data_IF_934203953236
#
_entry.id   IF_934203953236
#
_cell.length_a   1.000
_cell.length_b   1.000
_cell.length_c   1.000
_cell.angle_alpha   90.00
_cell.angle_beta   90.00
_cell.angle_gamma   90.00
#
_symmetry.space_group_name_H-M   'P 1'
#
loop_
_entity.id
_entity.type
_entity.pdbx_description
1 polymer ?
#
# COMPACT_ATOMS: atom_id res chain seq x y z
N UNK A 1 23.38 14.09 -15.49
CA UNK A 1 22.36 13.17 -16.37
C UNK A 1 23.36 12.07 -16.61
N UNK A 2 24.45 12.03 -16.99
CA UNK A 2 25.19 10.65 -17.14
C UNK A 2 25.58 9.68 -16.28
N UNK A 3 25.87 10.54 -14.49
CA UNK A 3 26.26 10.09 -13.22
C UNK A 3 25.31 8.95 -12.53
N UNK A 4 23.87 9.38 -12.72
CA UNK A 4 22.62 8.62 -12.41
C UNK A 4 22.55 6.89 -13.06
N UNK A 5 23.19 6.46 -14.24
CA UNK A 5 23.23 5.16 -14.83
C UNK A 5 24.62 4.39 -14.20
N UNK A 6 25.60 4.67 -14.19
CA UNK A 6 26.07 3.86 -13.41
C UNK A 6 26.23 3.24 -12.27
N UNK A 7 25.30 4.11 -11.27
CA UNK A 7 24.81 3.63 -10.08
C UNK A 7 23.70 2.46 -10.20
N UNK A 8 22.94 3.22 -11.19
CA UNK A 8 22.00 1.67 -11.75
C UNK A 8 22.59 0.89 -12.23
N UNK A 9 23.34 1.05 -12.57
CA UNK A 9 24.08 -0.44 -13.86
C UNK A 9 24.70 -1.42 -12.45
N UNK A 10 25.57 -0.44 -11.55
CA UNK A 10 26.13 -1.07 -10.71
C UNK A 10 25.07 -2.09 -9.50
N UNK A 11 23.99 -1.88 -9.35
CA UNK A 11 22.73 -2.21 -8.46
C UNK A 11 22.14 -3.46 -9.53
N UNK A 12 22.21 -3.46 -10.86
CA UNK A 12 21.56 -4.48 -11.65
C UNK A 12 22.90 -5.21 -11.75
N UNK A 13 24.02 -5.50 -11.52
CA UNK A 13 25.36 -5.75 -11.96
C UNK A 13 25.34 -7.01 -10.77
N UNK A 14 24.88 -5.95 -9.28
CA UNK A 14 25.18 -7.12 -7.62
C UNK A 14 24.21 -8.18 -7.84
N UNK A 15 23.15 -7.89 -8.52
CA UNK A 15 21.78 -8.72 -8.54
C UNK A 15 22.14 -9.87 -9.23
N UNK A 16 22.95 -9.72 -10.83
CA UNK A 16 23.35 -10.84 -11.85
C UNK A 16 24.12 -11.70 -10.77
N UNK A 17 24.95 -11.27 -9.99
CA UNK A 17 25.99 -11.96 -9.37
C UNK A 17 25.93 -13.24 -8.53
N UNK A 18 24.72 -13.46 -8.46
CA UNK A 18 24.10 -14.91 -7.17
C UNK A 18 24.13 -16.01 -7.84
N UNK A 19 25.38 -16.78 -7.68
CA UNK A 19 26.29 -17.98 -8.07
C UNK A 19 24.94 -18.81 -7.76
N UNK A 20 24.14 -19.82 -8.40
CA UNK A 20 23.26 -21.24 -8.55
C UNK A 20 24.27 -22.30 -8.13
N UNK A 21 24.47 -21.98 -6.63
CA UNK A 21 25.28 -23.28 -6.00
C UNK A 21 26.11 -22.51 -4.69
N UNK A 22 25.49 -22.20 -4.02
CA UNK A 22 26.43 -22.34 -2.56
C UNK A 22 25.21 -22.79 -1.50
N UNK A 23 25.98 -23.51 -0.74
CA UNK A 23 25.03 -23.77 0.05
C UNK A 23 25.28 -23.63 1.84
N UNK A 24 26.47 -22.37 1.35
CA UNK A 24 27.22 -21.34 2.71
C UNK A 24 25.77 -20.40 2.35
N UNK A 25 25.22 -20.32 3.74
CA UNK A 25 24.72 -18.74 3.89
C UNK A 25 26.14 -17.71 4.05
N UNK A 26 26.87 -16.80 3.18
CA UNK A 26 27.50 -15.57 3.57
C UNK A 26 27.02 -15.15 4.25
N UNK A 27 27.63 -14.78 5.65
CA UNK A 27 27.29 -13.66 6.59
C UNK A 27 26.74 -12.12 6.03
N UNK A 28 27.04 -12.24 4.87
CA UNK A 28 26.89 -10.67 3.66
C UNK A 28 25.84 -10.27 3.53
N UNK A 29 25.14 -11.25 3.20
CA UNK A 29 23.27 -11.40 2.53
C UNK A 29 22.25 -11.12 4.25
N UNK A 30 23.12 -11.42 5.01
CA UNK A 30 22.16 -10.64 6.73
C UNK A 30 22.30 -9.25 6.18
N UNK A 31 23.41 -8.53 5.96
CA UNK A 31 23.16 -7.23 5.55
C UNK A 31 22.78 -6.58 4.27
N UNK A 32 22.49 -7.20 3.12
CA UNK A 32 22.39 -6.96 1.78
C UNK A 32 21.73 -8.07 1.47
N UNK A 33 20.25 -7.93 1.28
CA UNK A 33 19.40 -8.92 0.73
C UNK A 33 18.56 -7.96 -0.38
N UNK A 34 18.62 -8.57 -1.95
CA UNK A 34 18.43 -8.39 -3.07
C UNK A 34 17.07 -8.65 -3.25
N UNK A 35 16.01 -8.07 -3.70
CA UNK A 35 14.63 -8.65 -3.84
C UNK A 35 13.49 -8.01 -5.01
N UNK A 36 13.25 -8.43 -5.96
CA UNK A 36 12.47 -7.41 -6.64
C UNK A 36 11.12 -7.96 -7.26
N UNK A 37 10.80 -7.50 -8.04
CA UNK A 37 9.08 -8.18 -8.53
C UNK A 37 8.85 -6.97 -10.16
N UNK A 38 8.19 -7.80 -10.50
CA UNK A 38 7.59 -7.68 -12.01
C UNK A 38 6.50 -7.98 -12.13
N UNK A 39 5.52 -7.18 -12.84
CA UNK A 39 4.29 -7.62 -13.06
C UNK A 39 3.91 -7.12 -14.12
N UNK A 40 3.02 -7.31 -15.43
CA UNK A 40 2.71 -7.52 -16.83
C UNK A 40 1.39 -8.02 -16.94
N UNK A 41 1.08 -7.48 -17.58
CA UNK A 41 -0.65 -8.50 -18.32
C UNK A 41 -1.11 -7.83 -19.17
N UNK A 42 -2.32 -7.96 -19.42
CA UNK A 42 -3.74 -7.64 -20.72
C UNK A 42 -4.78 -7.25 -19.71
N UNK A 43 -5.33 -6.09 -20.05
CA UNK A 43 -6.72 -5.54 -19.40
C UNK A 43 -7.64 -5.63 -21.33
N UNK A 44 -8.88 -6.10 -21.10
CA UNK A 44 -9.50 -6.12 -22.13
C UNK A 44 -11.10 -5.17 -21.41
N UNK A 45 -11.14 -4.76 -22.32
CA UNK A 45 -12.94 -3.80 -22.40
C UNK A 45 -13.66 -4.81 -22.84
N UNK A 46 -14.61 -5.66 -22.73
CA UNK A 46 -15.85 -6.02 -23.82
C UNK A 46 -16.61 -4.75 -24.16
N UNK A 47 -16.90 -3.54 -23.82
CA UNK A 47 -17.85 -3.26 -24.54
C UNK A 47 -16.88 -1.93 -25.63
N UNK A 48 -16.29 -1.70 -25.55
CA UNK A 48 -15.01 -0.75 -26.54
C UNK A 48 -14.73 -2.35 -27.40
N UNK A 49 -14.90 -3.72 -26.87
CA UNK A 49 -13.43 -4.64 -27.75
C UNK A 49 -12.53 -4.18 -27.73
N UNK A 50 -11.59 -3.44 -26.53
CA UNK A 50 -10.58 -3.05 -26.36
C UNK A 50 -9.93 -3.31 -25.92
N UNK A 51 -8.44 -4.23 -26.60
CA UNK A 51 -7.21 -4.29 -25.23
C UNK A 51 -6.06 -3.82 -25.05
N UNK A 52 -6.06 -3.80 -24.36
CA UNK A 52 -4.17 -3.13 -23.66
C UNK A 52 -3.10 -3.60 -22.89
N UNK A 53 -1.91 -4.45 -23.44
CA UNK A 53 -0.91 -4.76 -22.83
C UNK A 53 -0.25 -3.71 -21.69
N UNK A 54 -0.16 -4.05 -20.75
CA UNK A 54 0.88 -3.17 -19.80
C UNK A 54 1.57 -3.76 -18.71
N UNK A 55 2.84 -3.12 -18.09
CA UNK A 55 3.74 -3.19 -17.22
C UNK A 55 3.07 -2.36 -16.37
N UNK A 56 2.89 -3.11 -15.19
CA UNK A 56 2.13 -2.79 -14.16
C UNK A 56 3.13 -1.91 -13.25
N UNK A 57 4.09 -3.09 -12.70
CA UNK A 57 5.37 -3.11 -11.85
C UNK A 57 6.79 -3.25 -12.51
N UNK A 58 7.53 -3.05 -12.16
CA UNK A 58 9.47 -3.44 -12.48
C UNK A 58 10.07 -2.89 -11.22
N UNK A 59 9.92 -3.51 -10.25
CA UNK A 59 10.67 -3.03 -9.12
C UNK A 59 11.70 -3.64 -8.70
N UNK A 60 13.05 -3.16 -8.04
CA UNK A 60 14.41 -3.77 -7.61
C UNK A 60 14.28 -3.08 -5.98
N UNK A 61 14.43 -3.69 -5.42
CA UNK A 61 15.20 -3.30 -3.43
C UNK A 61 16.05 -4.17 -3.30
N UNK A 62 16.77 -3.25 -2.09
CA UNK A 62 17.59 -4.02 -1.22
C UNK A 62 17.01 -3.81 0.08
N UNK A 63 17.29 -4.45 0.78
CA UNK A 63 16.89 -4.50 2.29
C UNK A 63 18.17 -5.33 3.48
N UNK A 64 18.25 -4.69 4.30
CA UNK A 64 19.17 -5.33 5.47
C UNK A 64 18.58 -5.47 6.80
N UNK A 65 19.44 -5.83 7.28
CA UNK A 65 19.64 -5.94 9.20
C UNK A 65 21.30 -5.77 9.28
N UNK A 66 21.28 -4.42 9.50
CA UNK A 66 22.63 -3.82 9.84
C UNK A 66 23.27 -3.83 11.31
N UNK A 67 22.30 -4.37 12.39
CA UNK A 67 22.58 -4.51 13.99
C UNK A 67 21.51 -5.44 14.43
N UNK A 68 21.84 -6.33 14.92
CA UNK A 68 20.86 -7.78 15.39
C UNK A 68 21.61 -7.77 16.78
N UNK A 69 21.10 -7.23 17.80
CA UNK A 69 21.71 -7.06 19.26
C UNK A 69 20.67 -7.38 20.61
N UNK A 70 20.73 -8.34 21.15
CA UNK A 70 19.61 -8.42 22.27
C UNK A 70 19.37 -6.79 23.14
N UNK A 71 20.92 -6.65 23.51
CA UNK A 71 20.60 -5.29 24.27
C UNK A 71 20.58 -3.98 23.82
N UNK A 72 20.61 -3.99 22.28
CA UNK A 72 20.97 -2.56 21.38
C UNK A 72 19.76 -2.71 20.38
N UNK A 73 19.08 -3.82 20.83
CA UNK A 73 18.11 -3.90 19.59
C UNK A 73 18.02 -4.18 18.10
N UNK A 74 17.66 -4.36 17.27
CA UNK A 74 17.81 -4.21 15.49
C UNK A 74 17.49 -3.12 14.67
N UNK A 75 18.57 -2.84 13.86
CA UNK A 75 18.40 -1.72 13.01
C UNK A 75 18.60 -2.38 11.44
N UNK A 76 17.10 -1.93 10.99
CA UNK A 76 17.19 -2.76 9.69
C UNK A 76 16.97 -1.25 8.34
N UNK A 77 17.07 -1.53 6.85
CA UNK A 77 17.00 -0.57 5.87
C UNK A 77 16.53 -1.31 4.94
N UNK A 78 15.66 0.02 4.33
CA UNK A 78 15.44 -0.61 2.68
C UNK A 78 15.31 0.17 2.03
N UNK A 79 16.01 0.03 0.65
CA UNK A 79 15.93 1.04 -0.52
C UNK A 79 15.18 0.04 -1.78
N UNK A 80 13.71 0.59 -2.06
CA UNK A 80 13.25 0.57 -3.07
C UNK A 80 12.91 1.13 -4.14
N UNK A 81 13.28 0.78 -5.64
CA UNK A 81 13.04 1.55 -6.45
C UNK A 81 11.87 0.87 -7.86
N UNK A 82 11.27 2.14 -8.10
CA UNK A 82 10.47 1.67 -9.46
C UNK A 82 10.75 2.04 -10.45
N UNK A 83 10.93 1.36 -11.99
CA UNK A 83 11.29 1.06 -13.40
C UNK A 83 10.59 1.27 -14.41
N UNK A 84 8.92 2.05 -13.58
CA UNK A 84 8.07 1.84 -14.89
C UNK A 84 7.40 3.28 -14.56
N UNK A 85 7.74 3.39 -15.88
CA UNK A 85 7.22 4.94 -16.44
C UNK A 85 8.96 6.05 -16.38
N UNK A 86 8.50 6.54 -15.13
CA UNK A 86 10.31 7.58 -14.83
C UNK A 86 10.98 6.12 -13.77
N UNK A 87 12.10 5.68 -13.77
CA UNK A 87 12.79 5.47 -12.22
C UNK A 87 12.70 6.39 -11.12
N UNK A 88 11.54 6.22 -10.10
CA UNK A 88 11.53 6.69 -8.82
C UNK A 88 11.79 5.87 -7.74
N UNK A 89 12.16 6.39 -6.57
CA UNK A 89 12.82 5.70 -5.22
C UNK A 89 11.14 5.70 -4.71
N UNK A 90 11.12 4.70 -4.44
CA UNK A 90 9.44 4.23 -3.18
C UNK A 90 9.77 3.88 -2.33
N UNK A 91 10.62 3.39 -1.39
CA UNK A 91 10.97 3.33 -0.31
C UNK A 91 12.67 3.56 -0.02
N UNK A 92 12.55 4.49 1.09
CA UNK A 92 14.40 4.76 1.50
C UNK A 92 14.06 4.82 3.10
N UNK A 93 14.33 4.14 3.90
CA UNK A 93 14.30 4.06 5.28
C UNK A 93 15.21 3.05 6.22
N UNK A 94 15.38 3.92 7.30
CA UNK A 94 15.91 3.22 8.16
C UNK A 94 14.80 3.01 9.51
N UNK A 95 14.94 1.26 9.95
CA UNK A 95 13.65 1.31 11.11
C UNK A 95 14.66 0.58 12.27
N UNK A 96 14.33 1.07 13.29
CA UNK A 96 14.90 0.56 14.10
C UNK A 96 14.22 0.48 15.60
N UNK A 97 14.37 -1.04 16.01
CA UNK A 97 13.75 -1.67 16.66
C UNK A 97 14.82 -2.06 18.22
N UNK A 98 14.14 -1.35 18.92
CA UNK A 98 15.00 -1.22 20.53
C UNK A 98 14.60 -2.71 21.18
N UNK A 99 13.34 -2.72 21.19
CA UNK A 99 12.01 -4.03 22.00
C UNK A 99 10.94 -4.43 21.12
N UNK A 100 10.05 -5.22 21.25
CA UNK A 100 8.99 -5.12 20.91
C UNK A 100 8.17 -3.99 20.88
N UNK A 101 7.88 -3.53 22.37
CA UNK A 101 7.41 -2.43 22.73
C UNK A 101 7.60 -0.80 22.07
N UNK A 102 8.38 -0.77 21.43
CA UNK A 102 9.30 0.49 21.34
C UNK A 102 10.32 0.11 19.83
N UNK A 103 9.68 0.61 18.91
CA UNK A 103 10.79 1.19 17.57
C UNK A 103 10.54 2.32 17.21
N UNK A 104 11.35 2.71 15.90
CA UNK A 104 11.31 3.80 15.52
C UNK A 104 11.48 3.61 13.59
N UNK A 105 11.22 3.97 13.21
CA UNK A 105 11.28 3.91 11.46
C UNK A 105 11.33 5.96 10.76
N UNK A 106 12.23 5.95 10.14
CA UNK A 106 12.85 7.32 9.27
C UNK A 106 12.58 7.30 8.46
N UNK A 107 12.53 8.47 7.21
CA UNK A 107 12.93 8.19 6.20
C UNK A 107 11.19 8.34 4.67
N UNK A 108 11.74 7.60 3.24
CA UNK A 108 10.18 7.57 3.12
C UNK A 108 9.41 6.05 2.88
N UNK A 109 8.36 5.87 3.53
CA UNK A 109 7.67 4.82 3.31
C UNK A 109 6.61 4.88 2.95
N UNK A 110 5.69 3.63 2.87
CA UNK A 110 4.06 4.08 3.10
C UNK A 110 3.48 4.43 4.28
N UNK A 111 2.72 5.11 4.58
CA UNK A 111 1.79 6.10 5.32
C UNK A 111 0.96 4.90 6.47
N UNK A 112 1.46 4.86 7.52
CA UNK A 112 0.54 4.22 8.31
C UNK A 112 -1.10 4.15 8.75
N UNK A 113 -1.57 4.01 7.13
CA UNK A 113 -3.47 4.49 7.39
C UNK A 113 -3.81 3.30 6.70
N UNK A 114 -5.20 3.21 7.12
CA UNK A 114 -5.57 1.76 6.18
C UNK A 114 -4.94 0.52 6.57
N UNK A 115 -5.62 -0.60 6.34
CA UNK A 115 -5.70 -2.06 6.72
C UNK A 115 -4.90 -2.25 5.28
N UNK A 116 -5.47 -2.16 3.96
CA UNK A 116 -4.83 -2.73 2.86
C UNK A 116 -3.95 -2.29 2.75
N UNK A 117 -3.50 -0.91 2.58
CA UNK A 117 -2.33 -0.19 2.21
C UNK A 117 -1.13 -0.75 3.34
N UNK A 118 -1.25 -1.00 4.42
CA UNK A 118 -0.29 -1.08 5.30
C UNK A 118 -0.11 -2.36 5.57
N UNK A 119 -0.47 -3.50 5.47
CA UNK A 119 -0.46 -5.02 5.94
C UNK A 119 -0.07 -5.65 4.20
N UNK A 120 -0.86 -5.38 3.68
CA UNK A 120 -1.16 -5.83 2.46
C UNK A 120 -0.27 -5.10 1.26
N UNK A 121 0.91 -6.14 0.64
CA UNK A 121 1.93 -5.60 -0.64
C UNK A 121 1.36 -6.03 -2.04
N UNK A 122 1.45 -4.74 -2.30
CA UNK A 122 0.74 -4.99 -3.97
C UNK A 122 1.31 -6.31 -4.88
N UNK A 123 2.09 -6.96 -3.87
CA UNK A 123 3.18 -8.07 -4.68
C UNK A 123 2.27 -9.08 -4.56
N UNK A 124 1.84 -8.92 -3.63
CA UNK A 124 1.07 -10.32 -2.97
C UNK A 124 -0.52 -10.08 -2.75
N UNK A 125 -1.22 -9.09 -2.61
CA UNK A 125 -2.63 -8.92 -2.90
C UNK A 125 -3.46 -9.96 -3.80
N UNK A 126 -4.79 -10.29 -3.31
CA UNK A 126 -5.20 -11.32 -4.19
C UNK A 126 -6.12 -10.65 -5.58
N UNK A 127 -6.71 -9.28 -5.52
CA UNK A 127 -6.72 -8.73 -6.11
C UNK A 127 -5.93 -8.17 -7.14
N UNK A 128 -6.13 -7.75 -8.04
CA UNK A 128 -4.94 -7.11 -8.93
C UNK A 128 -4.80 -5.91 -8.61
N UNK A 129 -6.09 -5.09 -8.41
CA UNK A 129 -6.29 -3.12 -7.52
C UNK A 129 -6.86 -3.78 -6.29
N UNK A 130 -6.01 -2.74 -5.50
CA UNK A 130 -6.62 -2.18 -4.05
C UNK A 130 -7.82 -1.98 -3.99
N UNK A 131 -8.46 -1.76 -2.96
CA UNK A 131 -10.06 -1.17 -3.12
C UNK A 131 -10.24 0.09 -3.52
N UNK A 132 -11.40 0.97 -3.53
CA UNK A 132 -11.64 2.15 -3.80
C UNK A 132 -11.18 2.95 -2.91
N UNK A 133 -11.47 3.02 -1.25
CA UNK A 133 -11.38 3.13 -0.81
C UNK A 133 -9.79 3.90 -0.04
N UNK A 134 -9.09 2.81 -0.52
CA UNK A 134 -7.26 2.69 -0.36
C UNK A 134 -7.31 3.10 -1.64
N UNK A 135 -7.41 3.19 -2.76
CA UNK A 135 -6.86 4.21 -3.93
C UNK A 135 -7.41 5.29 -3.40
N UNK A 136 -8.78 6.16 -3.04
CA UNK A 136 -9.07 7.42 -3.44
C UNK A 136 -8.34 7.78 -1.97
N UNK A 137 -7.99 7.09 -0.83
CA UNK A 137 -7.46 7.70 0.44
C UNK A 137 -6.21 7.85 1.05
N UNK A 138 -5.58 7.02 0.56
CA UNK A 138 -4.11 6.37 0.55
C UNK A 138 -3.18 6.79 -0.50
N UNK A 139 -3.39 8.13 -0.94
CA UNK A 139 -2.59 8.58 -2.38
C UNK A 139 -2.28 7.24 -2.79
N UNK A 140 -3.29 6.98 -3.78
CA UNK A 140 -2.41 5.90 -4.66
C UNK A 140 -3.09 6.18 -6.57
N UNK A 141 -2.04 6.76 -6.65
CA UNK A 141 -2.47 6.99 -8.51
C UNK A 141 -3.44 8.02 -8.37
N UNK A 142 -4.04 8.27 -9.79
CA UNK A 142 -5.20 8.99 -10.41
C UNK A 142 -6.60 8.91 -9.74
N UNK A 143 -6.33 8.45 -8.98
CA UNK A 143 -7.88 8.44 -7.95
C UNK A 143 -7.55 8.90 -6.70
N UNK A 144 -6.39 9.47 -6.10
CA UNK A 144 -5.73 10.41 -5.35
C UNK A 144 -6.93 11.32 -5.09
N UNK A 145 -7.84 11.32 -3.79
CA UNK A 145 -8.70 12.98 -3.94
C UNK A 145 -7.87 14.43 -3.88
N UNK A 146 -6.70 13.99 -3.15
CA UNK A 146 -5.68 15.06 -2.92
C UNK A 146 -4.93 15.64 -3.90
N UNK A 147 -4.86 14.33 -4.99
CA UNK A 147 -3.81 14.97 -6.24
C UNK A 147 -2.49 14.92 -6.09
N UNK A 148 -2.22 14.40 -4.87
CA UNK A 148 -0.40 14.11 -4.29
C UNK A 148 0.09 13.03 -5.32
N UNK A 149 -0.37 12.21 -6.00
CA UNK A 149 -0.12 10.53 -6.71
C UNK A 149 1.29 9.93 -5.92
N UNK A 150 0.75 9.89 -4.85
CA UNK A 150 2.31 9.43 -3.54
C UNK A 150 2.38 8.06 -3.37
N UNK A 151 1.99 6.89 -4.17
CA UNK A 151 1.35 6.07 -4.49
C UNK A 151 1.58 5.34 -2.46
N UNK A 152 0.62 6.30 -2.05
CA UNK A 152 0.58 5.47 -0.47
C UNK A 152 2.15 5.89 0.19
N UNK A 153 2.71 6.77 0.24
CA UNK A 153 4.15 6.67 0.71
C UNK A 153 4.30 8.32 0.93
N UNK A 154 5.24 8.57 2.04
CA UNK A 154 5.55 9.71 2.21
C UNK A 154 6.85 10.09 3.19
N UNK A 155 7.82 11.25 3.44
CA UNK A 155 8.68 11.31 4.15
C UNK A 155 8.23 11.32 5.21
N UNK A 156 8.81 11.15 6.71
CA UNK A 156 8.65 10.94 7.50
C UNK A 156 9.11 9.89 8.98
N UNK A 157 8.57 10.29 10.29
CA UNK A 157 8.75 9.84 11.21
C UNK A 157 7.77 8.75 11.68
N UNK A 158 8.04 7.57 12.17
CA UNK A 158 6.74 6.45 12.42
C UNK A 158 7.59 6.16 13.74
N UNK A 159 6.77 6.21 15.24
CA UNK A 159 6.93 5.34 16.28
C UNK A 159 5.51 4.11 16.16
N UNK A 160 6.30 2.99 16.64
CA UNK A 160 5.61 1.97 16.05
C UNK A 160 5.99 1.11 17.38
N UNK A 161 4.86 0.03 17.61
CA UNK A 161 5.34 -1.06 18.94
C UNK A 161 4.37 -2.33 18.95
N UNK A 162 4.38 -3.24 20.11
CA UNK A 162 3.38 -3.95 20.24
C UNK A 162 3.64 -4.43 21.65
N UNK A 163 2.26 -4.76 22.17
CA UNK A 163 2.01 -5.00 23.56
C UNK A 163 1.15 -6.52 23.78
N UNK A 164 1.10 -6.67 25.35
CA UNK A 164 0.31 -7.43 25.83
C UNK A 164 0.84 -9.12 24.94
N UNK A 165 2.10 -9.32 25.02
CA UNK A 165 1.98 -11.13 24.26
C UNK A 165 1.44 -11.87 25.28
N UNK A 166 0.58 -12.59 24.18
CA UNK A 166 0.06 -13.77 24.73
C UNK A 166 0.17 -14.79 24.85
N UNK A 167 -0.14 -15.79 25.30
CA UNK A 167 0.35 -17.60 25.58
C UNK A 167 0.69 -18.15 24.00
N UNK A 168 0.35 -17.74 23.33
CA UNK A 168 0.35 -18.42 21.63
C UNK A 168 1.15 -17.64 20.86
N UNK A 169 1.99 -16.68 21.89
CA UNK A 169 2.99 -15.99 20.84
C UNK A 169 2.52 -14.44 20.16
N UNK A 170 1.36 -14.19 20.23
CA UNK A 170 1.12 -12.91 19.63
C UNK A 170 0.82 -12.05 20.17
N UNK A 171 1.14 -10.80 19.78
CA UNK A 171 0.82 -9.42 20.62
C UNK A 171 -0.86 -8.98 20.35
N UNK A 172 -1.31 -8.77 21.59
CA UNK A 172 -3.01 -8.52 21.38
C UNK A 172 -3.12 -6.61 20.57
N UNK A 173 -2.46 -5.74 20.96
CA UNK A 173 -1.99 -4.66 20.76
C UNK A 173 -0.62 -4.30 19.39
N UNK A 174 -1.09 -3.74 18.39
CA UNK A 174 0.47 -2.77 17.86
C UNK A 174 -0.45 -1.13 17.82
N UNK A 175 1.01 -0.48 18.03
CA UNK A 175 0.80 0.78 17.52
C UNK A 175 1.23 1.23 16.38
N UNK A 176 0.73 2.53 15.55
CA UNK A 176 1.90 3.52 14.74
C UNK A 176 1.34 4.87 14.72
N UNK A 177 2.60 5.34 15.05
CA UNK A 177 1.96 6.94 15.84
C UNK A 177 2.98 7.59 14.79
N UNK A 178 2.59 8.29 13.66
CA UNK A 178 3.63 9.16 12.50
C UNK A 178 3.57 10.56 12.80
N UNK A 179 4.30 11.72 12.04
CA UNK A 179 4.53 12.39 11.62
C UNK A 179 5.48 12.87 10.39
N UNK A 180 4.54 13.03 9.14
CA UNK A 180 5.43 12.81 7.84
C UNK A 180 5.18 14.76 7.06
N UNK A 181 5.39 14.69 5.87
CA UNK A 181 6.05 15.69 5.03
C UNK A 181 4.55 16.18 4.47
N UNK A 182 3.56 15.25 4.23
CA UNK A 182 2.28 15.80 3.55
C UNK A 182 2.15 15.98 2.30
N UNK A 183 4.07 16.05 1.36
CA UNK A 183 4.29 16.07 0.16
C UNK A 183 3.99 15.02 -0.69
N UNK A 184 4.27 14.09 -0.33
CA UNK A 184 4.18 12.60 -0.80
C UNK A 184 5.15 12.54 -1.39
N UNK A 185 5.72 11.79 -2.47
CA UNK A 185 7.12 10.59 -2.33
C UNK A 185 7.99 11.56 -3.10
N UNK A 186 9.35 11.55 -2.54
CA UNK A 186 10.40 12.27 -3.43
C UNK A 186 10.55 14.20 -3.14
N UNK A 187 9.74 14.41 -2.60
CA UNK A 187 9.55 15.98 -2.55
C UNK A 187 9.57 16.07 -1.09
N UNK A 188 10.16 17.49 -1.53
CA UNK A 188 10.43 18.37 0.16
C UNK A 188 9.25 18.74 0.49
N UNK A 189 9.54 19.10 1.46
CA UNK A 189 8.05 20.07 2.29
C UNK A 189 8.44 21.74 1.87
N UNK A 190 7.92 22.21 1.11
CA UNK A 190 8.02 23.44 0.47
C UNK A 190 6.87 24.03 1.37
N UNK A 191 5.84 23.32 2.05
CA UNK A 191 4.79 24.38 2.82
C UNK A 191 4.02 24.19 4.34
N UNK A 192 5.31 23.52 4.68
CA UNK A 192 5.09 23.71 6.50
C UNK A 192 3.59 23.12 6.69
N UNK A 193 3.09 22.15 5.56
CA UNK A 193 2.25 21.15 6.28
C UNK A 193 2.62 20.07 7.08
N UNK A 194 2.10 19.90 7.79
CA UNK A 194 2.49 17.89 8.36
C UNK A 194 1.55 17.41 8.65
N UNK A 195 1.95 16.27 8.44
CA UNK A 195 0.46 14.95 8.04
C UNK A 195 1.09 14.10 9.18
N UNK A 196 -0.10 14.06 9.94
CA UNK A 196 -0.50 13.02 11.52
C UNK A 196 -0.89 12.36 11.27
N UNK A 197 -0.31 10.59 11.74
CA UNK A 197 -1.30 9.58 11.58
C UNK A 197 -0.74 9.18 13.15
N UNK A 198 -2.11 8.48 13.03
CA UNK A 198 -1.75 7.06 14.67
C UNK A 198 -3.23 6.42 13.77
N UNK A 199 -2.40 4.33 13.88
CA UNK A 199 -3.21 3.33 13.77
C UNK A 199 -3.16 2.35 15.12
N UNK A 200 -4.17 1.99 15.44
CA UNK A 200 -4.13 1.10 16.43
C UNK A 200 -4.61 -0.03 16.15
N UNK A 201 -3.87 -1.59 16.18
CA UNK A 201 -4.49 -2.41 16.05
C UNK A 201 -4.69 -3.29 17.11
N UNK A 202 -5.80 -4.10 17.31
CA UNK A 202 -6.40 -5.20 18.04
C UNK A 202 -6.15 -6.65 17.76
N UNK A 203 -5.69 -7.79 18.26
CA UNK A 203 -5.28 -8.86 17.76
C UNK A 203 -6.05 -9.78 18.97
N UNK A 204 -7.53 -9.63 18.92
CA UNK A 204 -8.50 -10.82 20.05
C UNK A 204 -7.94 -11.77 19.59
N UNK A 205 -7.66 -12.83 18.67
CA UNK A 205 -7.43 -13.82 18.13
C UNK A 205 -5.78 -13.65 17.29
N UNK A 206 -5.21 -14.18 17.16
CA UNK A 206 -4.04 -14.65 16.24
C UNK A 206 -4.19 -14.39 14.62
N UNK A 207 -5.79 -15.10 14.62
CA UNK A 207 -6.01 -15.51 12.86
C UNK A 207 -7.42 -13.48 12.74
N UNK A 208 -7.35 -12.83 13.44
CA UNK A 208 -8.07 -11.81 13.75
C UNK A 208 -7.91 -10.66 13.92
N UNK A 209 -7.46 -9.78 13.54
CA UNK A 209 -7.04 -7.98 13.42
C UNK A 209 -8.59 -7.14 13.56
N UNK A 210 -8.34 -5.89 14.31
CA UNK A 210 -9.32 -4.85 14.14
C UNK A 210 -8.59 -3.47 14.07
N UNK A 211 -8.80 -2.79 13.21
CA UNK A 211 -7.73 -1.32 12.91
C UNK A 211 -8.83 -0.37 13.07
N UNK A 212 -8.81 0.90 13.84
CA UNK A 212 -8.58 2.26 13.77
C UNK A 212 -7.62 3.23 13.27
N UNK A 213 -8.30 3.85 12.73
CA UNK A 213 -6.90 4.76 12.36
C UNK A 213 -7.63 6.13 12.12
N UNK A 214 -6.66 7.37 12.27
CA UNK A 214 -6.70 8.64 12.05
C UNK A 214 -5.50 9.44 11.45
N UNK A 215 -5.80 10.34 10.63
CA UNK A 215 -4.96 11.15 9.64
C UNK A 215 -5.15 12.28 9.73
N UNK A 216 -4.09 13.38 9.81
CA UNK A 216 -4.39 14.71 9.88
C UNK A 216 -3.46 15.47 9.23
N UNK A 217 -3.80 16.44 7.92
CA UNK A 217 -3.05 17.06 7.23
C UNK A 217 -3.19 18.93 8.05
N UNK A 218 -2.49 19.47 8.33
CA UNK A 218 -2.48 20.77 8.67
C UNK A 218 -1.14 22.19 8.19
N UNK A 219 -2.17 22.12 7.09
CA UNK A 219 -1.55 23.65 6.80
C UNK A 219 -1.83 24.23 6.04
N UNK A 220 -1.03 24.96 5.33
CA UNK A 220 -1.36 26.44 4.20
C UNK A 220 -1.47 25.01 2.62
N UNK A 221 -2.79 25.41 2.01
CA UNK A 221 -2.81 24.73 0.49
C UNK A 221 -2.66 26.04 -0.60
N UNK A 222 -1.91 26.24 -0.91
CA UNK A 222 -1.95 27.22 -2.12
C UNK A 222 -2.54 26.59 -3.54
N UNK A 223 -2.44 25.45 -4.02
CA UNK A 223 -2.74 24.61 -5.14
C UNK A 223 -3.95 24.55 -5.19
N UNK A 224 -4.62 24.17 -4.32
CA UNK A 224 -6.24 23.07 -4.22
C UNK A 224 -7.24 24.11 -4.83
N UNK A 225 -7.33 25.12 -4.12
CA UNK A 225 -8.42 26.27 -4.31
C UNK A 225 -7.64 28.05 -4.33
N UNK A 226 -7.41 28.22 -5.18
CA UNK A 226 -6.50 29.62 -5.22
C UNK A 226 -7.89 30.76 -5.11
N UNK A 227 -9.10 30.50 -4.84
CA UNK A 227 -10.01 31.22 -4.07
C UNK A 227 -9.91 31.89 -2.64
N UNK A 228 -9.78 30.65 -2.09
CA UNK A 228 -9.23 30.48 -0.45
C UNK A 228 -8.02 30.96 -0.34
N UNK A 229 -7.79 32.04 0.37
CA UNK A 229 -7.16 33.07 1.46
C UNK A 229 -5.75 31.84 1.28
N UNK A 230 -4.51 32.39 1.49
CA UNK A 230 -3.45 31.88 1.23
C UNK A 230 -3.09 31.53 3.00
N UNK A 231 -3.61 32.21 4.13
CA UNK A 231 -3.64 32.18 5.42
C UNK A 231 -4.54 31.22 5.88
N UNK A 232 -5.93 30.39 5.24
CA UNK A 232 -6.77 29.80 5.69
C UNK A 232 -5.74 28.39 5.73
N UNK A 233 -5.72 27.74 7.08
CA UNK A 233 -5.40 26.28 7.34
C UNK A 233 -6.66 25.61 6.68
N UNK A 234 -5.61 24.39 5.90
CA UNK A 234 -6.28 23.48 5.16
C UNK A 234 -6.20 22.27 5.60
N UNK A 235 -7.19 21.67 5.82
CA UNK A 235 -7.53 20.47 7.01
C UNK A 235 -7.89 19.64 5.84
N UNK A 236 -6.94 18.65 5.66
CA UNK A 236 -7.68 17.26 5.47
C UNK A 236 -7.46 16.06 6.86
N UNK A 237 -8.98 15.54 7.20
CA UNK A 237 -8.96 14.27 8.05
C UNK A 237 -9.38 13.15 7.38
N UNK A 238 -8.55 12.50 7.86
CA UNK A 238 -8.64 10.75 7.37
C UNK A 238 -9.10 9.95 8.45
N UNK A 239 -10.55 9.26 8.96
CA UNK A 239 -10.61 8.68 9.81
C UNK A 239 -11.36 7.57 9.38
N UNK A 240 -10.82 5.74 10.03
CA UNK A 240 -11.50 4.54 9.55
C UNK A 240 -11.57 3.62 10.39
N UNK A 241 -12.07 2.78 9.80
CA UNK A 241 -11.48 1.25 10.69
C UNK A 241 -11.72 -0.11 9.97
N UNK A 242 -11.04 -0.99 10.01
CA UNK A 242 -11.74 -1.98 9.67
C UNK A 242 -11.04 -3.62 9.96
N UNK A 243 -11.60 -4.33 9.85
CA UNK A 243 -11.37 -5.98 10.10
C UNK A 243 -10.21 -6.88 9.34
N UNK A 244 -9.91 -7.58 9.69
CA UNK A 244 -9.30 -8.96 8.87
C UNK A 244 -9.03 -9.98 9.69
N UNK A 245 -9.76 -11.20 9.17
CA UNK A 245 -9.89 -12.45 9.80
C UNK A 245 -9.77 -13.60 8.42
N UNK A 246 -8.35 -14.47 9.02
CA UNK A 246 -7.69 -15.15 7.98
C UNK A 246 -7.38 -16.68 8.06
N UNK A 247 -8.08 -17.45 7.95
CA UNK A 247 -8.20 -19.11 8.41
C UNK A 247 -7.38 -19.70 7.59
N UNK A 248 -7.53 -21.01 8.13
CA UNK A 248 -6.94 -22.34 6.86
C UNK A 248 -8.01 -22.33 5.87
N UNK A 249 -8.79 -22.04 5.92
CA UNK A 249 -10.11 -21.68 4.68
C UNK A 249 -10.25 -20.95 3.50
N UNK A 250 -9.80 -19.68 4.48
CA UNK A 250 -10.00 -18.75 3.75
C UNK A 250 -10.25 -17.17 4.61
N UNK A 251 -10.62 -16.28 4.16
CA UNK A 251 -9.79 -14.83 4.50
C UNK A 251 -11.44 -14.35 4.57
N UNK A 252 -11.77 -13.38 5.21
CA UNK A 252 -12.62 -11.85 5.34
C UNK A 252 -11.60 -10.68 5.23
N UNK A 253 -11.69 -9.12 4.61
CA UNK A 253 -11.25 -8.00 4.96
C UNK A 253 -12.53 -7.48 4.54
N UNK A 254 -12.59 -6.17 5.76
CA UNK A 254 -13.00 -5.32 4.99
C UNK A 254 -12.67 -3.70 5.93
N UNK A 255 -12.72 -2.23 5.07
CA UNK A 255 -12.80 -1.48 5.88
C UNK A 255 -13.80 -0.51 5.67
N UNK A 256 -13.66 0.52 6.20
CA UNK A 256 -15.48 1.79 6.30
C UNK A 256 -13.71 3.10 6.29
N UNK A 257 -13.81 3.67 5.44
CA UNK A 257 -13.10 5.65 6.03
C UNK A 257 -14.09 6.65 5.55
N UNK A 258 -13.59 7.72 6.12
CA UNK A 258 -14.49 8.78 6.21
C UNK A 258 -12.89 9.95 5.59
N UNK A 259 -13.43 10.75 4.69
CA UNK A 259 -12.43 11.57 4.61
C UNK A 259 -13.03 13.65 4.37
N UNK A 260 -12.85 13.82 5.20
CA UNK A 260 -13.02 15.52 4.91
C UNK A 260 -11.62 16.37 4.85
N UNK A 261 -12.07 16.80 2.95
CA UNK A 261 -10.88 17.44 3.02
C UNK A 261 -11.66 19.06 2.70
N UNK A 262 -11.19 20.26 3.47
CA UNK A 262 -11.79 21.89 3.48
C UNK A 262 -13.44 21.77 3.40
N UNK A 263 -13.84 21.01 4.29
CA UNK A 263 -15.37 21.03 4.41
C UNK A 263 -15.87 20.08 3.86
N UNK A 264 -15.46 19.46 3.02
CA UNK A 264 -16.21 18.31 1.70
C UNK A 264 -15.83 16.87 2.08
N UNK A 265 -16.65 16.21 2.55
CA UNK A 265 -16.96 14.49 2.84
C UNK A 265 -17.32 13.95 1.80
N UNK A 266 -16.26 12.90 1.45
CA UNK A 266 -15.78 11.96 0.92
C UNK A 266 -16.33 10.51 2.09
N UNK A 267 -16.61 9.45 1.32
CA UNK A 267 -17.03 8.20 2.37
C UNK A 267 -16.83 6.88 1.33
N UNK A 268 -16.40 5.80 1.98
CA UNK A 268 -16.26 4.52 1.13
C UNK A 268 -15.90 3.56 2.04
N UNK A 269 -16.55 2.04 1.70
CA UNK A 269 -16.20 1.27 2.19
C UNK A 269 -15.95 -0.27 1.22
N UNK A 270 -15.49 -0.73 1.76
CA UNK A 270 -15.33 -2.17 0.89
C UNK A 270 -15.62 -3.66 1.80
N UNK A 271 -15.97 -4.82 0.97
CA UNK A 271 -15.12 -6.23 1.58
C UNK A 271 -14.95 -6.95 0.86
N UNK A 272 -14.30 -8.00 1.13
CA UNK A 272 -13.62 -9.17 0.18
C UNK A 272 -13.38 -10.07 0.95
N UNK A 273 -13.99 -11.02 0.38
CA UNK A 273 -13.89 -12.35 0.42
C UNK A 273 -13.35 -13.30 -0.24
N UNK A 274 -12.39 -14.03 -0.13
CA UNK A 274 -11.29 -14.92 -0.03
C UNK A 274 -11.61 -16.40 0.10
N UNK A 275 -11.41 -17.25 -0.35
CA UNK A 275 -11.36 -18.63 -0.25
C UNK A 275 -10.09 -19.95 -0.98
N UNK A 276 -9.22 -20.78 -0.39
CA UNK A 276 -8.66 -21.43 -0.76
C UNK A 276 -9.06 -22.57 -1.25
N UNK A 277 -9.16 -22.41 -2.72
CA UNK A 277 -9.61 -23.78 -3.49
C UNK A 277 -8.34 -25.23 -3.59
N UNK A 278 -7.31 -24.84 -3.81
CA UNK A 278 -6.30 -25.65 -3.69
C UNK A 278 -4.92 -25.01 -2.70
N UNK A 279 -4.01 -25.25 -2.63
CA UNK A 279 -2.92 -24.78 -1.62
C UNK A 279 -1.98 -23.88 -3.08
N UNK A 280 -2.27 -24.16 -3.99
CA UNK A 280 -1.83 -22.91 -5.26
C UNK A 280 -2.92 -21.95 -5.72
N UNK A 281 -4.17 -22.27 -5.50
CA UNK A 281 -5.51 -21.45 -6.18
C UNK A 281 -6.69 -21.08 -5.08
N UNK A 282 -6.31 -19.94 -5.14
CA UNK A 282 -7.58 -18.99 -4.16
C UNK A 282 -8.34 -17.84 -5.33
N UNK A 283 -9.44 -17.88 -4.65
CA UNK A 283 -10.24 -17.25 -5.46
C UNK A 283 -11.40 -15.90 -4.51
N UNK A 284 -11.50 -14.87 -4.85
CA UNK A 284 -11.73 -13.88 -3.89
C UNK A 284 -13.02 -13.17 -4.50
N UNK A 285 -13.87 -12.29 -4.12
CA UNK A 285 -14.96 -11.40 -4.14
C UNK A 285 -14.67 -10.26 -3.57
N UNK A 286 -15.10 -8.99 -4.44
CA UNK A 286 -15.01 -7.67 -3.73
C UNK A 286 -15.90 -7.07 -4.16
N UNK A 287 -16.11 -6.31 -2.94
CA UNK A 287 -17.45 -5.31 -3.00
C UNK A 287 -17.02 -4.00 -2.82
N UNK A 288 -16.91 -2.77 -3.53
CA UNK A 288 -16.61 -1.37 -3.15
C UNK A 288 -17.41 -0.45 -3.57
N UNK A 289 -17.81 0.16 -2.76
CA UNK A 289 -18.92 1.67 -2.43
C UNK A 289 -17.64 2.38 -2.00
N UNK A 290 -18.04 3.26 -2.69
CA UNK A 290 -17.51 5.10 -2.35
C UNK A 290 -18.62 6.32 -3.08
N UNK A 291 -18.45 7.20 -2.46
CA UNK A 291 -18.84 8.42 -2.40
C UNK A 291 -18.20 9.78 -2.37
N UNK A 292 -18.26 10.24 -3.54
CA UNK A 292 -17.07 11.45 -3.47
C UNK A 292 -17.11 12.76 -2.87
N UNK A 293 -18.91 13.05 -2.54
CA UNK A 293 -18.88 14.19 -1.50
C UNK A 293 -20.30 14.17 -1.48
N UNK A 294 -20.60 14.01 -0.35
CA UNK A 294 -21.78 13.78 0.35
C UNK A 294 -22.70 15.94 0.23
N UNK A 295 -21.66 16.49 0.44
CA UNK A 295 -22.21 17.96 0.43
C UNK A 295 -22.45 18.47 -1.15
N UNK A 296 -22.42 17.60 -2.14
CA UNK A 296 -22.55 18.87 -3.40
C UNK A 296 -23.41 18.29 -4.50
N UNK A 297 -24.33 18.43 -5.03
CA UNK A 297 -25.37 18.27 -5.83
C UNK A 297 -24.56 17.63 -7.03
N UNK A 298 -23.36 17.59 -7.16
CA UNK A 298 -22.42 16.93 -8.31
C UNK A 298 -22.26 15.67 -7.36
N UNK A 299 -22.21 15.27 -6.28
CA UNK A 299 -21.72 13.96 -5.89
C UNK A 299 -21.79 12.82 -6.26
N UNK A 300 -20.99 11.89 -6.65
CA UNK A 300 -20.76 10.67 -7.55
C UNK A 300 -20.85 9.56 -6.44
N UNK A 301 -21.21 8.79 -6.44
CA UNK A 301 -21.58 7.10 -5.86
C UNK A 301 -20.79 5.91 -7.06
N UNK A 302 -20.07 5.68 -6.42
CA UNK A 302 -19.28 4.20 -7.05
C UNK A 302 -19.97 3.03 -6.32
N UNK A 303 -19.88 2.00 -7.23
CA UNK A 303 -20.07 0.92 -7.14
C UNK A 303 -19.53 -0.27 -7.94
N UNK A 304 -18.46 -1.22 -6.95
CA UNK A 304 -17.57 -1.58 -7.93
C UNK A 304 -17.53 -3.25 -7.33
N UNK A 305 -18.18 -4.36 -8.16
CA UNK A 305 -18.00 -5.31 -7.70
C UNK A 305 -16.73 -6.29 -8.30
N UNK A 306 -15.72 -7.00 -7.53
CA UNK A 306 -14.35 -7.78 -8.45
C UNK A 306 -14.24 -8.91 -8.03
N UNK A 307 -14.20 -9.87 -9.05
CA UNK A 307 -14.31 -11.17 -8.83
C UNK A 307 -12.86 -11.76 -8.96
N UNK A 308 -12.33 -12.37 -8.92
CA UNK A 308 -10.63 -13.01 -9.47
C UNK A 308 -10.63 -14.52 -8.75
N UNK A 309 -9.34 -14.74 -9.56
CA UNK A 309 -8.95 -15.92 -8.99
C UNK A 309 -7.22 -15.97 -8.86
N UNK A 310 -6.29 -16.54 -8.47
CA UNK A 310 -5.12 -16.25 -8.13
C UNK A 310 -4.22 -17.70 -8.08
N UNK A 311 -3.11 -18.18 -9.14
CA UNK A 311 -2.98 -19.46 -9.21
C UNK A 311 -1.32 -19.10 -9.25
N UNK A 312 -1.10 -19.31 -8.16
CA UNK A 312 0.30 -19.71 -7.44
C UNK A 312 1.29 -20.93 -7.44
N UNK A 313 1.69 -21.44 -8.82
CA UNK A 313 2.31 -22.99 -8.94
C UNK A 313 3.56 -22.86 -8.07
N UNK A 314 4.47 -21.80 -8.10
CA UNK A 314 5.61 -21.44 -7.50
C UNK A 314 5.57 -20.18 -6.79
N UNK A 315 6.84 -20.82 -5.98
CA UNK A 315 7.05 -19.54 -4.62
C UNK A 315 7.41 -18.06 -5.37
N UNK A 316 7.92 -18.03 -6.51
CA UNK A 316 8.46 -17.14 -7.17
C UNK A 316 7.52 -15.97 -8.37
N UNK A 317 6.23 -16.98 -8.96
CA UNK A 317 5.64 -17.04 -9.54
C UNK A 317 3.89 -16.94 -9.39
N UNK A 318 3.41 -16.06 -9.76
CA UNK A 318 1.86 -16.58 -9.82
C UNK A 318 0.93 -15.71 -11.30
N UNK A 319 0.27 -16.08 -11.20
CA UNK A 319 -1.21 -15.57 -12.68
C UNK A 319 -2.34 -14.69 -11.35
N UNK A 320 -3.16 -14.07 -12.14
CA UNK A 320 -4.48 -13.26 -11.47
C UNK A 320 -5.36 -13.19 -13.02
N UNK A 321 -6.46 -13.90 -12.62
CA UNK A 321 -7.20 -13.13 -13.50
C UNK A 321 -8.51 -12.75 -12.61
N UNK A 322 -8.91 -11.27 -13.08
CA UNK A 322 -9.65 -10.25 -12.46
C UNK A 322 -11.17 -10.20 -13.00
N UNK A 323 -12.36 -10.07 -12.96
CA UNK A 323 -13.22 -9.36 -13.68
C UNK A 323 -13.89 -8.46 -12.62
N UNK A 324 -14.12 -6.99 -12.98
CA UNK A 324 -14.92 -5.88 -12.38
C UNK A 324 -15.60 -5.53 -12.97
N UNK A 325 -17.03 -5.16 -12.34
CA UNK A 325 -18.02 -4.89 -13.38
C UNK A 325 -18.51 -3.28 -11.83
N UNK A 326 -18.33 -2.74 -12.79
CA UNK A 326 -18.61 -1.12 -11.90
C UNK A 326 -20.01 -0.39 -12.67
N UNK A 327 -20.74 0.03 -11.77
CA UNK A 327 -21.96 -0.04 -11.77
C UNK A 327 -22.01 1.57 -10.73
N UNK A 328 -22.13 2.38 -11.37
CA UNK A 328 -22.51 3.71 -11.16
C UNK A 328 -24.20 4.01 -11.12
N UNK A 329 -24.80 4.82 -10.05
CA UNK A 329 -25.95 5.07 -10.14
C UNK A 329 -26.56 5.36 -10.92
N UNK A 330 -26.30 6.59 -11.43
CA UNK A 330 -26.95 7.51 -12.30
C UNK A 330 -26.78 7.63 -13.58
N UNK A 331 -27.64 6.73 -14.80
CA UNK A 331 -27.39 6.65 -15.97
C UNK A 331 -26.67 6.18 -16.92
N UNK A 332 -25.39 5.67 -16.79
CA UNK A 332 -24.45 4.98 -17.54
C UNK A 332 -24.26 3.95 -17.60
N UNK A 333 -24.55 3.12 -18.46
CA UNK A 333 -24.22 1.43 -18.54
C UNK A 333 -23.31 1.22 -17.70
N UNK A 334 -23.37 0.18 -16.93
CA UNK A 334 -22.22 -0.82 -15.85
C UNK A 334 -20.97 -0.67 -17.25
N UNK A 335 -19.87 -0.07 -16.91
CA UNK A 335 -18.51 -0.78 -16.89
C UNK A 335 -18.32 -1.95 -16.99
N UNK A 336 -17.54 -2.92 -17.52
CA UNK A 336 -17.05 -4.50 -17.54
C UNK A 336 -15.12 -4.18 -18.05
N UNK A 337 -14.55 -4.78 -17.08
CA UNK A 337 -13.21 -4.85 -17.57
C UNK A 337 -12.67 -6.28 -17.00
N UNK A 338 -12.16 -7.02 -17.75
CA UNK A 338 -11.41 -8.35 -17.59
C UNK A 338 -9.95 -7.82 -17.40
N UNK A 339 -8.97 -8.09 -16.26
CA UNK A 339 -7.33 -8.06 -16.63
C UNK A 339 -7.22 -9.65 -15.92
N UNK A 340 -5.82 -10.00 -16.89
CA UNK A 340 -5.21 -11.44 -16.60
C UNK A 340 -3.91 -10.61 -16.45
N UNK A 341 -3.16 -10.88 -15.35
CA UNK A 341 -1.95 -10.56 -14.95
C UNK A 341 -1.10 -11.49 -14.47
N UNK A 342 0.28 -11.39 -14.88
CA UNK A 342 1.51 -12.22 -14.44
C UNK A 342 2.44 -11.76 -13.88
N UNK A 343 2.86 -12.28 -12.37
CA UNK A 343 3.85 -11.57 -11.58
C UNK A 343 5.19 -12.45 -11.23
N UNK A 344 6.11 -12.21 -11.30
CA UNK A 344 7.36 -12.92 -10.39
C UNK A 344 7.64 -11.78 -9.43
N UNK A 345 7.85 -12.71 -8.18
CA UNK A 345 8.53 -11.76 -7.11
C UNK A 345 9.59 -12.55 -6.75
N UNK A 346 10.91 -12.04 -6.60
CA UNK A 346 12.25 -12.53 -5.91
C UNK A 346 12.99 -12.21 -5.33
#
# INVERSE_FOLDING_TARGET
MKRINIVFVALLALICVAPAGAQEKHKWLEYVRPSGSLQGGVSFDPQEMDYQFYVRRARVAVLGTVLNNPRYGKLEYVVRASLVQSPSLLDGFIKYTLRDEFGVQFGQFRSPVNLENTELSSTTIELIDYSLVTQRFCHLGSLDLEGINASGRDIGINFYGKFLKMSDGHHLIRYDVGIFNGAGINRRDDDQRKHYMARLMVYPLKELSIVGYYSRVLGPHPDIAPEYNVYDWYVYDRYGGGVYYKSKYGWFRGEYMEGHTHGYLARGAYATLGYFILPELDASARYDYFVTDTSRPSSTTQHLITVGARWKPLSFFYAQLNYTCNFAPSSVQPTHLVNLQTSLVF
#
